data_IF_686686117414
#
_entry.id   IF_686686117414
#
_cell.length_a   1.000
_cell.length_b   1.000
_cell.length_c   1.000
_cell.angle_alpha   90.00
_cell.angle_beta   90.00
_cell.angle_gamma   90.00
#
_symmetry.space_group_name_H-M   'P 1'
#
loop_
_entity.id
_entity.type
_entity.pdbx_description
1 polymer ?
#
# COMPACT_ATOMS: atom_id res chain seq x y z
N UNK A 1 13.25 22.56 -2.36
CA UNK A 1 11.54 23.32 -2.39
C UNK A 1 11.06 22.63 -0.93
N UNK A 2 11.27 22.86 0.07
CA UNK A 2 11.00 22.28 1.44
C UNK A 2 9.28 22.00 1.19
N UNK A 3 9.08 20.83 1.72
CA UNK A 3 7.75 20.58 1.36
C UNK A 3 7.10 21.49 2.30
N UNK A 4 6.42 22.26 2.06
CA UNK A 4 5.39 23.05 3.17
C UNK A 4 4.71 22.46 3.54
N UNK A 5 4.05 21.68 2.83
CA UNK A 5 2.67 21.09 3.28
C UNK A 5 2.86 20.15 4.26
N UNK A 6 3.66 19.33 4.62
CA UNK A 6 3.96 18.15 5.42
C UNK A 6 4.29 18.91 6.23
N UNK A 7 5.10 19.53 6.69
CA UNK A 7 5.53 20.62 7.48
C UNK A 7 4.12 21.20 8.26
N UNK A 8 3.55 21.78 7.82
CA UNK A 8 2.03 22.58 8.24
C UNK A 8 1.31 21.57 8.51
N UNK A 9 0.98 20.33 7.85
CA UNK A 9 0.48 19.50 8.60
C UNK A 9 0.44 19.21 9.71
N UNK A 10 1.77 18.95 10.29
CA UNK A 10 2.48 18.36 11.74
C UNK A 10 1.87 19.97 12.30
N UNK A 11 2.73 21.05 12.05
CA UNK A 11 1.89 21.97 13.05
C UNK A 11 0.40 22.12 13.55
N UNK A 12 -0.46 21.90 12.52
CA UNK A 12 -2.01 21.81 12.76
C UNK A 12 -1.70 20.58 13.63
N UNK A 13 -1.34 19.25 13.47
CA UNK A 13 -1.72 18.43 14.53
C UNK A 13 -0.44 18.86 16.00
N UNK A 14 0.13 19.03 16.01
CA UNK A 14 0.72 19.48 17.06
C UNK A 14 0.16 20.85 17.93
N UNK A 15 -0.51 21.87 17.00
CA UNK A 15 -1.50 22.52 17.80
C UNK A 15 -2.55 22.21 18.49
N UNK A 16 -3.44 21.06 18.23
CA UNK A 16 -4.20 20.51 18.49
C UNK A 16 -4.20 19.67 19.76
N UNK A 17 -3.10 19.07 19.81
CA UNK A 17 -2.40 18.27 20.72
C UNK A 17 -1.83 19.30 21.60
N UNK A 18 -1.72 20.48 22.09
CA UNK A 18 -1.04 21.39 22.52
C UNK A 18 0.15 21.33 23.08
N UNK A 19 0.97 20.25 21.61
CA UNK A 19 2.59 20.16 21.75
C UNK A 19 3.50 21.48 21.37
N UNK A 20 3.05 22.62 22.11
CA UNK A 20 3.20 23.64 22.21
C UNK A 20 4.82 24.33 22.33
N UNK A 21 5.58 23.21 23.26
CA UNK A 21 6.87 23.74 23.24
C UNK A 21 7.94 22.67 22.38
N UNK A 22 7.33 22.21 21.39
CA UNK A 22 8.26 21.15 20.53
C UNK A 22 9.45 22.06 19.82
N UNK A 23 9.78 23.23 20.17
CA UNK A 23 11.06 23.85 19.72
C UNK A 23 11.92 23.74 21.09
N UNK A 24 11.70 22.99 22.36
CA UNK A 24 12.69 23.30 23.38
C UNK A 24 13.39 22.10 23.45
N UNK A 25 14.64 21.75 23.60
CA UNK A 25 15.60 20.77 23.68
C UNK A 25 14.85 19.62 24.42
N UNK A 26 14.15 19.97 25.55
CA UNK A 26 13.83 18.71 26.43
C UNK A 26 11.80 18.98 26.52
N UNK A 27 11.40 19.81 25.46
CA UNK A 27 9.85 19.99 25.49
C UNK A 27 9.12 19.18 24.71
N UNK A 28 9.58 18.33 23.72
CA UNK A 28 9.16 17.68 22.63
C UNK A 28 8.35 16.49 23.21
N UNK A 29 7.46 16.35 23.19
CA UNK A 29 6.15 15.61 23.88
C UNK A 29 6.34 14.35 22.58
N UNK A 30 6.16 14.82 21.69
CA UNK A 30 5.91 13.82 20.24
C UNK A 30 6.85 13.87 19.43
N UNK A 31 7.64 13.07 18.87
CA UNK A 31 8.53 13.04 17.41
C UNK A 31 7.45 13.77 16.56
N UNK A 32 8.16 14.00 14.93
CA UNK A 32 7.91 13.94 14.04
C UNK A 32 7.80 12.81 13.50
N UNK A 33 8.61 11.90 13.69
CA UNK A 33 8.01 10.63 12.99
C UNK A 33 7.24 10.04 13.46
N UNK A 34 6.78 9.88 14.83
CA UNK A 34 5.57 9.64 15.51
C UNK A 34 4.14 9.85 15.22
N UNK A 35 4.27 11.44 14.98
CA UNK A 35 3.12 12.26 14.43
C UNK A 35 2.63 11.60 13.10
N UNK A 36 3.91 11.42 11.79
CA UNK A 36 3.65 11.42 11.06
C UNK A 36 3.48 9.64 10.59
N UNK A 37 3.91 8.50 11.09
CA UNK A 37 3.65 7.19 11.90
C UNK A 37 1.99 7.24 12.26
N UNK A 38 1.36 7.55 12.90
CA UNK A 38 0.16 7.96 12.98
C UNK A 38 -0.72 8.31 11.72
N UNK A 39 -0.37 9.15 11.40
CA UNK A 39 -0.86 9.84 10.34
C UNK A 39 -0.98 8.67 8.86
N UNK A 40 -0.05 8.59 8.72
CA UNK A 40 0.22 7.29 7.67
C UNK A 40 -1.20 5.81 8.30
N UNK A 41 -0.71 5.53 9.30
CA UNK A 41 -1.69 4.27 9.36
C UNK A 41 -3.20 4.90 9.88
N UNK A 42 -2.88 6.16 9.96
CA UNK A 42 -4.88 6.49 9.95
C UNK A 42 -5.18 6.43 8.47
N UNK A 43 -4.18 7.24 7.55
CA UNK A 43 -4.82 7.26 5.71
C UNK A 43 -4.98 5.38 5.79
N UNK A 44 -3.77 4.88 6.09
CA UNK A 44 -4.03 3.59 5.25
C UNK A 44 -5.20 2.60 5.85
N UNK A 45 -5.65 3.22 7.17
CA UNK A 45 -6.82 3.02 7.24
C UNK A 45 -8.45 3.09 6.84
N UNK A 46 -8.36 4.34 6.71
CA UNK A 46 -9.58 5.15 5.56
C UNK A 46 -9.18 4.59 4.30
N UNK A 47 -8.18 4.58 3.59
CA UNK A 47 -8.39 4.06 2.49
C UNK A 47 -8.47 2.81 2.34
N UNK A 48 -8.04 1.63 3.19
CA UNK A 48 -8.46 -0.10 3.38
C UNK A 48 -9.96 -0.08 3.68
N UNK A 49 -10.60 0.92 4.73
CA UNK A 49 -12.03 0.56 5.08
C UNK A 49 -12.63 1.12 3.93
N UNK A 50 -12.99 2.28 3.56
CA UNK A 50 -13.77 2.59 2.71
C UNK A 50 -13.21 2.52 1.10
N UNK A 51 -12.18 1.67 0.42
CA UNK A 51 -12.28 0.85 -0.57
C UNK A 51 -11.64 1.96 -1.64
N UNK A 52 -11.15 2.76 -1.36
CA UNK A 52 -10.64 4.40 -2.39
C UNK A 52 -9.28 4.41 -2.66
N UNK A 53 -8.86 5.02 -3.56
CA UNK A 53 -7.27 4.87 -4.62
C UNK A 53 -7.25 3.31 -5.07
N UNK A 54 -7.96 2.96 -5.57
CA UNK A 54 -8.23 1.64 -5.96
C UNK A 54 -7.23 1.81 -7.34
N UNK A 55 -6.23 1.08 -8.03
CA UNK A 55 -5.57 0.82 -9.12
C UNK A 55 -5.56 -0.68 -9.50
N UNK A 56 -5.62 -0.84 -11.39
CA UNK A 56 -5.31 -1.71 -11.54
C UNK A 56 -3.59 -2.23 -11.74
N UNK A 57 -3.41 -3.67 -11.24
CA UNK A 57 -2.13 -3.84 -12.06
C UNK A 57 -2.41 -5.32 -12.79
N UNK A 58 -1.76 -5.78 -13.68
CA UNK A 58 -1.70 -6.60 -14.84
C UNK A 58 -0.83 -7.31 -15.42
N UNK A 59 -0.35 -8.66 -15.15
CA UNK A 59 0.81 -9.42 -15.63
C UNK A 59 0.51 -10.22 -16.37
N UNK A 60 1.26 -10.25 -17.63
CA UNK A 60 1.49 -11.63 -18.50
C UNK A 60 2.27 -12.69 -17.86
N UNK A 61 2.05 -13.36 -17.38
CA UNK A 61 2.85 -15.00 -17.18
C UNK A 61 3.54 -15.53 -18.41
N UNK A 62 4.64 -16.07 -17.81
CA UNK A 62 5.33 -16.82 -19.11
C UNK A 62 6.25 -17.57 -17.93
N UNK A 63 7.31 -18.46 -18.88
CA UNK A 63 7.99 -19.18 -18.38
C UNK A 63 9.54 -18.46 -17.64
N UNK A 64 9.50 -17.72 -17.80
CA UNK A 64 10.45 -16.67 -16.91
C UNK A 64 9.58 -15.99 -15.95
N UNK A 65 8.86 -15.41 -16.07
CA UNK A 65 7.88 -14.40 -15.24
C UNK A 65 6.04 -15.06 -14.97
N UNK A 66 7.05 -15.77 -13.51
CA UNK A 66 5.74 -16.46 -12.84
C UNK A 66 4.85 -15.71 -11.72
N UNK A 67 5.14 -14.47 -11.33
CA UNK A 67 4.73 -13.77 -10.15
C UNK A 67 4.26 -12.41 -10.71
N UNK A 68 3.09 -12.11 -10.47
CA UNK A 68 2.64 -10.29 -10.65
C UNK A 68 3.77 -9.53 -9.31
N UNK A 69 4.48 -8.42 -9.81
CA UNK A 69 5.02 -7.26 -9.25
C UNK A 69 4.53 -5.95 -9.06
N UNK A 70 4.37 -5.73 -8.00
CA UNK A 70 3.51 -4.35 -7.53
C UNK A 70 4.56 -3.24 -7.82
N UNK A 71 4.42 -1.90 -8.18
CA UNK A 71 5.23 -0.72 -7.95
C UNK A 71 5.27 -0.30 -6.40
N UNK A 72 3.89 -0.58 -5.59
CA UNK A 72 4.29 0.00 -4.33
C UNK A 72 3.29 -0.87 -3.52
N UNK A 73 3.05 -1.29 -2.23
CA UNK A 73 2.73 -1.71 -1.48
C UNK A 73 1.33 -1.71 -1.22
N UNK A 74 0.06 -3.31 -1.94
CA UNK A 74 -1.39 -2.16 -1.47
C UNK A 74 -1.28 -2.23 -0.41
N UNK A 75 -2.46 -1.39 0.27
CA UNK A 75 -3.07 -1.17 1.76
C UNK A 75 -4.24 -2.56 1.47
N UNK A 76 -4.59 -2.89 0.31
CA UNK A 76 -5.62 -3.98 0.38
C UNK A 76 -5.42 -3.85 -0.55
N UNK A 77 -6.18 -5.92 -1.50
CA UNK A 77 -6.37 -5.69 -2.76
C UNK A 77 -8.17 -6.57 -2.46
N UNK A 78 -8.55 -5.96 -3.24
CA UNK A 78 -10.27 -5.84 -3.55
C UNK A 78 -10.60 -6.64 -4.03
N UNK A 79 -9.94 -7.12 -5.23
CA UNK A 79 -10.39 -8.08 -6.56
C UNK A 79 -9.13 -8.81 -7.26
N UNK A 80 -8.96 -10.22 -7.50
CA UNK A 80 -8.26 -10.83 -8.00
C UNK A 80 -9.01 -11.53 -9.19
N UNK A 81 -7.87 -11.88 -10.39
CA UNK A 81 -8.30 -12.36 -11.33
C UNK A 81 -7.47 -13.10 -12.14
N UNK A 82 -7.42 -14.47 -12.70
CA UNK A 82 -6.49 -14.98 -13.43
C UNK A 82 -7.59 -15.56 -15.11
N UNK A 83 -6.74 -15.16 -16.28
CA UNK A 83 -7.38 -15.28 -17.45
C UNK A 83 -9.20 -14.66 -17.26
N UNK A 84 -9.37 -13.63 -16.63
CA UNK A 84 -10.71 -12.61 -16.33
C UNK A 84 -11.49 -13.58 -15.55
N UNK A 85 -11.12 -14.87 -14.87
CA UNK A 85 -12.31 -15.86 -13.64
C UNK A 85 -11.70 -15.29 -12.43
N UNK A 86 -13.02 -15.20 -11.29
CA UNK A 86 -12.10 -15.28 -10.11
C UNK A 86 -11.51 -15.92 -9.46
N UNK A 87 -10.42 -15.13 -8.91
CA UNK A 87 -8.87 -15.40 -8.42
C UNK A 87 -8.84 -15.18 -7.13
N UNK A 88 -9.30 -16.66 -5.69
CA UNK A 88 -9.14 -16.17 -5.05
C UNK A 88 -8.19 -16.28 -3.67
N UNK A 89 -7.70 -15.08 -2.76
CA UNK A 89 -6.74 -14.49 -2.35
C UNK A 89 -6.16 -15.43 -0.59
N UNK A 90 -5.27 -15.74 -0.51
CA UNK A 90 -4.89 -16.80 0.71
C UNK A 90 -3.62 -16.63 1.34
N UNK A 91 -3.49 -16.22 2.37
CA UNK A 91 -1.78 -15.78 2.91
C UNK A 91 -1.03 -17.18 2.53
N UNK A 92 0.31 -17.06 2.62
CA UNK A 92 0.98 -17.73 2.17
C UNK A 92 1.43 -18.81 3.47
N UNK A 93 1.03 -18.85 5.03
CA UNK A 93 0.89 -19.61 5.51
C UNK A 93 -0.24 -20.94 5.00
N UNK A 94 -1.01 -20.59 4.75
CA UNK A 94 -2.31 -21.94 4.56
C UNK A 94 -1.91 -22.25 2.84
N UNK A 95 -1.16 -21.65 2.20
CA UNK A 95 -0.23 -22.35 1.05
C UNK A 95 0.52 -23.46 0.84
N UNK A 96 0.86 -23.54 2.15
CA UNK A 96 2.05 -24.33 2.77
C UNK A 96 1.36 -25.62 3.21
N UNK A 97 0.42 -25.54 3.89
CA UNK A 97 -0.14 -26.60 4.46
C UNK A 97 -1.24 -27.27 3.93
N UNK A 98 -1.63 -26.66 2.60
CA UNK A 98 -2.54 -27.30 2.12
C UNK A 98 -2.08 -26.66 0.48
N UNK A 99 -0.89 -27.68 -0.17
CA UNK A 99 -0.60 -27.66 -1.70
C UNK A 99 -1.47 -27.80 -2.74
N UNK A 100 -2.42 -28.82 -2.29
CA UNK A 100 -3.28 -29.65 -3.62
C UNK A 100 -4.38 -28.35 -3.40
N UNK A 101 -4.49 -27.19 -3.20
CA UNK A 101 -5.70 -25.86 -2.50
C UNK A 101 -6.28 -25.86 -4.26
N UNK A 102 -7.39 -25.32 -4.51
CA UNK A 102 -7.40 -25.11 -5.84
C UNK A 102 -6.88 -23.19 -5.95
N UNK A 103 -6.75 -23.20 -7.50
CA UNK A 103 -6.35 -22.14 -8.14
C UNK A 103 -6.30 -21.15 -7.16
N UNK A 104 -5.13 -20.59 -6.71
CA UNK A 104 -5.12 -18.97 -5.46
C UNK A 104 -3.95 -18.13 -5.67
N UNK A 105 -4.59 -16.73 -5.55
CA UNK A 105 -3.15 -15.80 -5.55
C UNK A 105 -2.54 -15.94 -4.29
N UNK A 106 -1.24 -15.66 -3.63
CA UNK A 106 -0.99 -15.44 -2.46
C UNK A 106 0.23 -14.74 -2.65
N UNK A 107 1.04 -13.64 -1.92
CA UNK A 107 2.20 -12.92 -1.13
C UNK A 107 3.50 -13.82 -1.10
N UNK A 108 4.67 -13.53 -2.01
CA UNK A 108 5.14 -14.14 -2.10
C UNK A 108 6.15 -12.94 -1.36
N UNK A 109 5.99 -11.44 -1.10
CA UNK A 109 6.23 -10.19 -0.93
C UNK A 109 5.51 -9.51 -0.49
N UNK A 110 5.82 -8.26 0.04
CA UNK A 110 4.74 -7.23 0.02
C UNK A 110 4.39 -6.46 -1.12
N UNK A 111 5.39 -6.40 -2.12
CA UNK A 111 4.91 -5.94 -3.56
C UNK A 111 4.65 -7.43 -4.45
N UNK A 112 5.01 -8.60 -4.22
CA UNK A 112 4.92 -10.00 -5.06
C UNK A 112 3.68 -11.23 -4.80
N UNK A 113 3.55 -11.41 -6.00
CA UNK A 113 2.11 -12.31 -5.94
C UNK A 113 2.40 -13.60 -6.44
N UNK A 114 2.19 -14.67 -5.73
CA UNK A 114 2.05 -15.94 -7.37
C UNK A 114 0.97 -16.58 -6.98
N UNK A 115 1.14 -17.64 -7.82
CA UNK A 115 -0.07 -18.75 -8.04
C UNK A 115 0.29 -19.84 -7.34
N UNK A 116 -0.82 -20.49 -6.65
CA UNK A 116 -0.54 -21.96 -6.76
C UNK A 116 -1.70 -22.86 -6.68
N UNK A 117 -1.46 -23.62 -7.19
CA UNK A 117 -0.60 -24.09 -8.27
C UNK A 117 0.09 -23.44 -9.43
N UNK A 118 1.41 -22.92 -9.63
CA UNK A 118 1.77 -22.24 -10.36
C UNK A 118 1.60 -22.50 -11.78
N UNK A 119 1.74 -21.90 -12.13
CA UNK A 119 1.46 -21.58 -14.29
C UNK A 119 2.63 -21.10 -14.87
N UNK A 120 2.51 -21.52 -16.17
CA UNK A 120 3.41 -20.90 -16.82
C UNK A 120 2.70 -20.06 -17.84
N UNK A 121 1.64 -19.39 -17.94
CA UNK A 121 1.00 -19.08 -19.13
C UNK A 121 0.00 -18.22 -18.74
N UNK A 122 -0.81 -17.17 -19.31
CA UNK A 122 -2.29 -16.87 -18.50
C UNK A 122 -2.09 -15.47 -18.03
N UNK A 123 -2.77 -14.52 -17.35
CA UNK A 123 -2.72 -13.26 -16.96
C UNK A 123 -3.29 -13.15 -15.96
N UNK A 124 -2.57 -12.78 -14.69
CA UNK A 124 -3.01 -12.43 -13.37
C UNK A 124 -3.08 -10.78 -13.65
N UNK A 125 -4.27 -10.49 -13.27
CA UNK A 125 -5.34 -8.92 -12.61
C UNK A 125 -5.39 -8.62 -10.90
N UNK A 126 -4.89 -7.89 -10.25
CA UNK A 126 -5.64 -7.33 -9.45
C UNK A 126 -5.65 -5.50 -9.40
N UNK A 127 -7.06 -5.79 -8.34
CA UNK A 127 -7.43 -4.35 -8.14
C UNK A 127 -7.35 -4.28 -6.67
N UNK A 128 -6.01 -3.32 -6.48
CA UNK A 128 -5.90 -2.62 -4.87
C UNK A 128 -5.73 -1.51 -4.55
N UNK A 129 -6.30 -1.18 -3.65
CA UNK A 129 -6.08 0.24 -3.14
C UNK A 129 -4.75 0.65 -2.53
N UNK A 130 -3.87 1.60 -2.57
CA UNK A 130 -2.47 1.67 -2.49
C UNK A 130 -2.65 3.32 -1.66
N UNK A 131 -2.05 3.99 -0.70
CA UNK A 131 -1.80 4.59 -0.09
C UNK A 131 -0.24 4.46 -0.14
N UNK A 132 0.59 5.60 -0.53
CA UNK A 132 2.12 5.97 -0.09
C UNK A 132 2.01 6.35 0.97
N UNK A 133 2.99 6.13 1.46
CA UNK A 133 3.33 6.73 2.92
C UNK A 133 4.62 7.66 2.72
N UNK A 134 4.66 8.58 3.55
CA UNK A 134 5.46 10.02 4.03
C UNK A 134 6.43 9.10 5.18
N UNK A 135 7.58 9.33 4.64
CA UNK A 135 9.01 8.68 5.87
C UNK A 135 9.36 9.87 6.84
N UNK A 136 9.10 11.00 6.20
CA UNK A 136 9.96 12.58 6.72
C UNK A 136 9.19 13.53 6.23
N UNK A 137 9.03 14.72 6.64
CA UNK A 137 8.81 15.78 6.53
C UNK A 137 9.36 16.64 5.29
N UNK A 138 10.72 15.49 4.59
CA UNK A 138 11.09 16.33 3.69
C UNK A 138 10.98 15.22 2.89
N UNK A 139 10.12 14.43 2.82
CA UNK A 139 9.84 13.18 1.91
C UNK A 139 9.48 13.79 0.83
N UNK A 140 9.60 13.53 -0.87
CA UNK A 140 9.21 13.39 -2.24
C UNK A 140 8.01 12.39 -2.16
N UNK A 141 6.81 12.92 -1.85
CA UNK A 141 5.58 12.20 -2.41
C UNK A 141 5.70 12.75 -3.76
N UNK A 142 6.26 11.20 -4.77
CA UNK A 142 5.65 11.27 -5.97
C UNK A 142 4.39 11.02 -6.36
N UNK A 143 3.63 11.90 -6.52
CA UNK A 143 2.05 11.74 -7.11
C UNK A 143 2.01 10.93 -8.31
N UNK A 144 2.15 9.43 -7.92
CA UNK A 144 2.03 8.48 -8.51
C UNK A 144 0.66 8.48 -9.24
N UNK A 145 0.47 7.91 -10.75
CA UNK A 145 -0.56 8.42 -11.59
C UNK A 145 -1.36 7.70 -10.84
N UNK A 146 -1.80 7.19 -9.92
CA UNK A 146 -3.05 6.69 -9.05
C UNK A 146 -3.39 7.37 -8.26
N UNK A 147 -3.33 8.52 -8.28
CA UNK A 147 -3.60 9.78 -7.70
C UNK A 147 -4.84 10.55 -8.70
N UNK A 148 -4.86 10.31 -9.87
CA UNK A 148 -5.33 11.05 -11.01
C UNK A 148 -7.35 11.25 -10.52
N UNK A 149 -7.39 11.15 -9.71
CA UNK A 149 -9.12 11.38 -9.25
C UNK A 149 -8.74 12.34 -8.28
N UNK A 150 -7.93 12.99 -7.76
CA UNK A 150 -7.70 14.52 -6.73
C UNK A 150 -7.29 15.43 -7.86
N UNK A 151 -7.42 15.60 -9.21
CA UNK A 151 -7.35 17.16 -10.08
C UNK A 151 -8.74 17.02 -11.02
N UNK A 152 -9.96 16.70 -10.66
CA UNK A 152 -11.29 17.22 -10.60
C UNK A 152 -11.63 17.84 -9.74
#
# INVERSE_FOLDING_TARGET
MQNILTNDIILRVRSRLRDTNYLAKDGVRFSDEEIIDALNDTAHTIVKSLKINISQAAQVLSKGKQTLRLNQTPCAIIKATYNGAPLPIKPHSQIIQAPQSPLTLYPISPKEYALSPNKSDGIIEIWASFCPRVKSVNDEIALDSSFVELLI
#
